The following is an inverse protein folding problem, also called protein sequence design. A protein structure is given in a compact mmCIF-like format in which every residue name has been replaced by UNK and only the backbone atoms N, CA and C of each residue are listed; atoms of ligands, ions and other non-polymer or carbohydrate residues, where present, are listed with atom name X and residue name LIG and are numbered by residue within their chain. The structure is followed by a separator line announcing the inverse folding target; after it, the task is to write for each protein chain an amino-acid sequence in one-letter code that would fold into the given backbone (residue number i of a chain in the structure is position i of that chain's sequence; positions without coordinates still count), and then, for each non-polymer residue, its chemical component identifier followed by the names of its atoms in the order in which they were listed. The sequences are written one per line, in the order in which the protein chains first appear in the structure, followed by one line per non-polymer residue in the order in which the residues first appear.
data_IF_911312386332
#
_entry.id   IF_911312386332
#
_cell.length_a   1.000
_cell.length_b   1.000
_cell.length_c   1.000
_cell.angle_alpha   90.00
_cell.angle_beta   90.00
_cell.angle_gamma   90.00
#
_symmetry.space_group_name_H-M   'P 1'
#
loop_
_entity.id
_entity.type
_entity.pdbx_description
1 polymer ?
#
# COMPACT_ATOMS: atom_id res chain seq x y z
N UNK A 1 -46.74 -5.85 18.11
CA UNK A 1 -46.47 -6.31 16.91
C UNK A 1 -45.98 -5.49 15.65
N UNK A 2 -46.92 -4.38 15.61
CA UNK A 2 -46.99 -3.32 14.00
C UNK A 2 -46.11 -2.53 14.23
N UNK A 3 -45.99 -1.75 15.65
CA UNK A 3 -44.93 -0.76 15.60
C UNK A 3 -43.22 -1.27 15.74
N UNK A 4 -43.09 -2.69 16.08
CA UNK A 4 -42.03 -3.66 16.18
C UNK A 4 -41.80 -3.49 14.79
N UNK A 5 -42.74 -3.67 13.61
CA UNK A 5 -42.66 -4.42 12.33
C UNK A 5 -41.85 -2.84 11.52
N UNK A 6 -42.55 -1.71 12.07
CA UNK A 6 -42.33 -0.82 11.34
C UNK A 6 -40.67 0.15 11.73
N UNK A 7 -40.58 -0.48 13.27
CA UNK A 7 -39.35 0.12 13.90
C UNK A 7 -37.98 -0.95 12.73
N UNK A 8 -38.20 -2.19 12.59
CA UNK A 8 -37.28 -2.83 11.95
C UNK A 8 -37.61 -2.57 10.24
N UNK A 9 -38.34 -2.48 10.01
CA UNK A 9 -38.45 -1.85 8.52
C UNK A 9 -37.67 -0.25 8.34
N UNK A 10 -37.42 0.20 9.38
CA UNK A 10 -36.85 1.78 9.12
C UNK A 10 -35.41 1.32 9.34
N UNK A 11 -34.97 0.30 10.60
CA UNK A 11 -33.49 0.28 10.72
C UNK A 11 -33.09 -0.93 9.43
N UNK A 12 -33.83 -1.72 8.69
CA UNK A 12 -33.51 -2.55 7.62
C UNK A 12 -33.06 -1.00 6.06
N UNK A 13 -34.18 -0.41 5.98
CA UNK A 13 -34.21 1.16 5.04
C UNK A 13 -32.39 1.14 5.06
N UNK A 14 -32.48 2.01 6.15
CA UNK A 14 -31.34 2.54 6.74
C UNK A 14 -29.81 1.99 6.39
N UNK A 15 -30.02 0.64 7.41
CA UNK A 15 -28.85 -0.18 6.85
C UNK A 15 -28.85 -0.41 5.10
N UNK A 16 -29.56 -0.34 4.25
CA UNK A 16 -29.83 -0.45 2.92
C UNK A 16 -29.41 0.47 2.33
N UNK A 17 -29.39 1.79 2.65
CA UNK A 17 -29.17 3.12 2.63
C UNK A 17 -27.38 2.96 2.85
N UNK A 18 -27.11 2.71 4.04
CA UNK A 18 -25.79 2.84 4.44
C UNK A 18 -24.89 2.04 3.32
N UNK A 19 -25.47 1.03 3.06
CA UNK A 19 -24.57 0.29 1.96
C UNK A 19 -24.71 0.40 0.65
N UNK A 20 -25.79 0.76 0.13
CA UNK A 20 -25.76 1.73 -1.07
C UNK A 20 -24.48 3.02 -1.39
N UNK A 21 -24.74 3.55 -0.54
CA UNK A 21 -23.85 4.83 -0.22
C UNK A 21 -22.41 4.74 0.27
N UNK A 22 -22.37 3.50 0.78
CA UNK A 22 -20.91 2.70 0.89
C UNK A 22 -20.26 1.93 0.15
N UNK A 23 -20.91 1.72 -0.96
CA UNK A 23 -20.50 0.73 -2.02
C UNK A 23 -19.57 1.73 -2.88
N UNK A 24 -18.27 1.74 -3.11
CA UNK A 24 -17.98 2.74 -3.94
C UNK A 24 -16.74 2.05 -4.48
N UNK A 25 -16.29 1.72 -5.72
CA UNK A 25 -14.94 1.35 -6.18
C UNK A 25 -14.05 1.95 -7.20
N UNK A 26 -14.86 3.06 -7.40
CA UNK A 26 -14.06 4.29 -7.79
C UNK A 26 -12.73 4.36 -7.46
N UNK A 27 -11.48 4.19 -8.53
CA UNK A 27 -10.39 4.33 -7.94
C UNK A 27 -10.04 5.89 -7.61
N UNK A 28 -9.23 6.24 -6.08
CA UNK A 28 -8.72 7.27 -5.60
C UNK A 28 -7.63 7.26 -5.61
N UNK A 29 -6.91 8.56 -5.78
CA UNK A 29 -5.20 8.73 -5.75
C UNK A 29 -5.41 9.77 -4.59
N UNK A 30 -4.31 8.98 -3.17
CA UNK A 30 -4.61 10.17 -1.73
C UNK A 30 -3.28 10.16 -1.72
N UNK A 31 -3.23 11.81 -1.60
CA UNK A 31 -1.87 12.63 -1.34
C UNK A 31 -1.11 12.81 -0.04
N UNK A 32 -0.09 12.65 0.03
CA UNK A 32 -0.01 12.81 1.74
C UNK A 32 1.27 13.53 1.11
N UNK A 33 1.85 14.44 2.31
CA UNK A 33 3.14 15.69 2.26
C UNK A 33 3.56 15.00 3.36
N UNK A 34 4.89 14.84 2.98
CA UNK A 34 5.81 14.45 4.31
C UNK A 34 7.23 15.50 4.25
N UNK A 35 7.09 16.01 5.83
CA UNK A 35 8.11 17.68 5.30
C UNK A 35 9.37 16.84 6.01
N UNK A 36 10.66 17.18 5.12
CA UNK A 36 11.66 16.38 5.90
C UNK A 36 12.75 17.65 5.48
N UNK A 37 13.69 18.07 7.04
CA UNK A 37 15.05 18.72 6.79
C UNK A 37 15.87 18.68 5.95
N UNK A 38 15.48 16.93 5.34
CA UNK A 38 16.87 16.52 4.40
C UNK A 38 16.47 16.25 3.35
N UNK A 39 15.05 16.80 2.45
CA UNK A 39 14.79 17.70 1.50
C UNK A 39 14.70 18.66 0.87
N UNK A 40 15.09 18.99 0.08
CA UNK A 40 14.93 20.68 -0.40
C UNK A 40 14.37 20.86 -1.66
N UNK A 41 14.38 19.68 -2.36
CA UNK A 41 13.10 19.81 -3.76
C UNK A 41 11.80 18.71 -3.62
N UNK A 42 11.16 18.86 -3.76
CA UNK A 42 10.08 17.85 -3.79
C UNK A 42 10.53 16.63 -4.53
N UNK A 43 10.25 15.67 -4.01
CA UNK A 43 10.50 13.68 -4.51
C UNK A 43 9.10 13.52 -4.31
N UNK A 44 8.35 12.79 -5.51
CA UNK A 44 6.80 11.95 -5.53
C UNK A 44 6.93 10.56 -5.45
N UNK A 45 6.41 9.86 -4.71
CA UNK A 45 6.61 8.82 -4.70
C UNK A 45 5.41 7.99 -4.89
N UNK A 46 4.97 7.32 -6.29
CA UNK A 46 3.46 6.78 -5.74
C UNK A 46 3.54 5.15 -5.41
N UNK A 47 2.77 4.63 -4.72
CA UNK A 47 2.53 3.46 -3.83
C UNK A 47 1.36 2.75 -4.33
N UNK A 48 1.95 1.79 -4.72
CA UNK A 48 0.47 0.95 -5.34
C UNK A 48 1.13 -0.40 -4.07
N UNK A 49 -0.10 -1.09 -3.41
CA UNK A 49 -0.03 -2.37 -2.61
C UNK A 49 -1.14 -3.04 -3.13
N UNK A 50 -1.40 -4.41 -2.84
CA UNK A 50 -2.78 -5.05 -3.38
C UNK A 50 -3.44 -5.05 -4.02
N UNK A 51 -2.89 -5.30 -5.30
CA UNK A 51 -3.56 -5.13 -6.54
C UNK A 51 -4.22 -6.43 -6.73
N UNK A 52 -3.78 -7.66 -6.58
CA UNK A 52 -3.93 -9.00 -6.68
C UNK A 52 -4.65 -9.15 -8.25
N UNK A 53 -3.98 -8.75 -8.98
CA UNK A 53 -4.47 -9.17 -10.21
C UNK A 53 -5.29 -8.37 -11.17
N UNK A 54 -6.41 -7.30 -9.97
CA UNK A 54 -7.71 -7.13 -10.36
C UNK A 54 -7.59 -6.15 -11.45
N UNK A 55 -8.57 -6.03 -12.43
CA UNK A 55 -8.87 -5.34 -13.37
C UNK A 55 -9.15 -3.75 -13.17
N UNK A 56 -8.52 -2.77 -14.16
CA UNK A 56 -8.55 -1.26 -13.92
C UNK A 56 -9.15 -0.70 -15.40
N UNK A 57 -10.11 -1.51 -15.80
CA UNK A 57 -10.59 -0.55 -17.61
C UNK A 57 -9.72 -2.04 -18.48
N UNK A 58 -9.88 -1.77 -19.77
CA UNK A 58 -9.70 -2.32 -20.83
C UNK A 58 -7.53 -1.91 -20.66
N UNK A 59 -6.74 -3.31 -20.99
CA UNK A 59 -5.68 -3.24 -20.84
C UNK A 59 -4.68 -1.92 -19.48
N UNK A 60 -5.61 -2.18 -18.62
CA UNK A 60 -5.24 -1.34 -16.82
C UNK A 60 -5.19 -0.07 -17.60
N UNK A 61 -6.08 0.41 -17.95
CA UNK A 61 -6.24 1.94 -18.75
C UNK A 61 -6.59 2.74 -17.32
N UNK A 62 -7.86 2.63 -16.46
CA UNK A 62 -7.81 3.79 -15.60
C UNK A 62 -6.62 3.21 -14.69
N UNK A 63 -5.91 2.79 -14.10
CA UNK A 63 -4.79 2.62 -12.99
C UNK A 63 -3.92 3.06 -13.78
N UNK A 64 -3.21 3.16 -15.01
CA UNK A 64 -2.16 3.72 -15.73
C UNK A 64 -2.53 5.46 -15.55
N UNK A 65 -3.95 5.54 -16.26
CA UNK A 65 -4.11 6.86 -16.72
C UNK A 65 -4.46 7.78 -14.83
N UNK A 66 -4.55 7.12 -13.82
CA UNK A 66 -4.47 7.74 -13.11
C UNK A 66 -2.55 8.04 -12.57
N UNK A 67 -1.90 6.60 -12.39
CA UNK A 67 -0.72 6.88 -12.24
C UNK A 67 0.16 7.96 -13.18
N UNK A 68 -0.23 7.84 -14.20
CA UNK A 68 0.01 9.78 -15.11
C UNK A 68 -0.29 10.55 -14.57
N UNK A 69 -1.62 10.67 -14.49
CA UNK A 69 -2.13 12.06 -13.44
C UNK A 69 -1.28 12.25 -12.55
N UNK A 70 -0.63 11.11 -11.34
CA UNK A 70 -0.33 11.42 -10.00
C UNK A 70 1.19 12.21 -10.55
N UNK A 71 1.84 11.72 -11.79
CA UNK A 71 2.87 12.70 -11.85
C UNK A 71 4.09 12.23 -11.11
N UNK A 72 4.75 11.01 -10.67
CA UNK A 72 5.75 10.40 -9.75
C UNK A 72 6.44 10.44 -10.19
N UNK A 73 7.76 10.72 -9.37
CA UNK A 73 9.20 11.16 -9.65
C UNK A 73 9.82 9.15 -9.37
N UNK A 74 8.78 8.85 -8.99
CA UNK A 74 9.49 6.88 -8.54
C UNK A 74 8.37 6.12 -8.24
N UNK A 75 8.16 4.78 -8.92
CA UNK A 75 6.82 3.96 -8.34
C UNK A 75 7.58 2.72 -7.73
N UNK A 76 6.35 2.24 -6.01
CA UNK A 76 7.02 1.51 -4.91
C UNK A 76 5.38 0.29 -5.57
N UNK A 77 5.87 -0.46 -5.31
CA UNK A 77 4.92 -1.76 -5.21
C UNK A 77 4.91 -2.26 -4.03
N UNK A 78 4.27 -1.80 -3.12
CA UNK A 78 4.23 -2.59 -1.96
C UNK A 78 3.61 -3.87 -1.38
N UNK A 79 3.75 -5.33 -1.71
CA UNK A 79 3.37 -6.38 -1.67
C UNK A 79 1.80 -6.64 -2.73
N UNK A 80 1.37 -7.53 -2.74
CA UNK A 80 0.02 -8.19 -3.14
C UNK A 80 -0.29 -7.56 -4.41
N UNK A 81 1.07 -7.42 -5.13
CA UNK A 81 0.50 -7.19 -6.47
C UNK A 81 0.09 -8.43 -7.61
N UNK A 82 0.70 -9.65 -7.49
CA UNK A 82 -0.05 -10.87 -8.02
C UNK A 82 -1.01 -11.30 -7.20
N UNK A 83 -2.05 -12.49 -7.43
CA UNK A 83 -3.33 -12.89 -6.81
C UNK A 83 -2.88 -14.66 -6.51
N UNK A 84 -3.24 -15.12 -5.70
CA UNK A 84 -2.81 -16.82 -6.38
C UNK A 84 -4.20 -17.47 -6.90
N UNK A 85 -5.15 -16.69 -7.29
CA UNK A 85 -6.49 -16.85 -7.91
C UNK A 85 -6.80 -16.33 -8.95
N UNK A 86 -6.63 -15.39 -9.04
CA UNK A 86 -6.61 -14.08 -10.43
C UNK A 86 -5.79 -14.35 -11.39
N UNK A 87 -5.68 -14.54 -13.04
CA UNK A 87 -4.28 -14.97 -13.39
C UNK A 87 -4.04 -13.61 -13.73
N UNK A 88 -2.42 -13.46 -13.72
CA UNK A 88 -1.28 -12.66 -13.87
C UNK A 88 -1.26 -11.85 -15.11
N UNK A 89 -2.29 -11.69 -15.59
CA UNK A 89 -2.03 -11.02 -17.02
C UNK A 89 -2.41 -9.85 -16.77
N UNK A 90 -3.42 -9.05 -16.14
CA UNK A 90 -3.71 -7.72 -15.58
C UNK A 90 -2.13 -6.90 -14.54
N UNK A 91 -1.41 -7.89 -14.17
CA UNK A 91 -0.28 -7.44 -13.23
C UNK A 91 0.69 -7.41 -13.90
N UNK A 92 0.53 -8.24 -15.36
CA UNK A 92 2.02 -8.75 -16.18
C UNK A 92 2.05 -7.20 -16.93
N UNK A 93 0.66 -6.85 -17.55
CA UNK A 93 0.31 -5.56 -18.09
C UNK A 93 0.54 -4.24 -17.11
N UNK A 94 0.23 -4.33 -15.98
CA UNK A 94 0.32 -2.96 -14.90
C UNK A 94 1.97 -3.21 -15.08
N UNK A 95 2.84 -3.83 -14.49
CA UNK A 95 4.41 -3.83 -14.21
C UNK A 95 5.21 -3.54 -15.63
N UNK A 96 4.42 -3.94 -16.74
CA UNK A 96 5.31 -3.77 -18.06
C UNK A 96 4.80 -2.43 -18.09
N UNK A 97 3.92 -1.40 -18.08
CA UNK A 97 3.64 -0.38 -18.38
C UNK A 97 4.22 0.73 -17.61
N UNK A 98 4.54 0.43 -16.18
CA UNK A 98 5.08 1.12 -15.36
C UNK A 98 6.77 1.36 -15.39
N UNK A 99 6.98 0.05 -15.76
CA UNK A 99 8.75 0.12 -16.14
C UNK A 99 9.17 1.05 -17.03
N UNK A 100 8.35 0.66 -17.87
CA UNK A 100 8.52 1.50 -19.54
C UNK A 100 8.76 2.75 -18.59
N UNK A 101 8.12 3.47 -17.97
CA UNK A 101 7.82 4.96 -17.67
C UNK A 101 8.17 5.38 -16.37
N UNK A 102 8.85 4.87 -15.43
CA UNK A 102 9.36 4.71 -14.54
C UNK A 102 9.98 4.17 -13.54
N UNK A 103 11.11 4.69 -12.58
CA UNK A 103 11.79 3.83 -11.64
C UNK A 103 10.95 3.24 -11.04
N UNK A 104 10.73 1.91 -11.17
CA UNK A 104 9.97 0.85 -10.53
C UNK A 104 10.39 -0.15 -9.73
N UNK A 105 10.02 0.12 -8.17
CA UNK A 105 10.66 -1.44 -6.67
C UNK A 105 9.76 -1.74 -6.14
N UNK A 106 10.09 -2.83 -6.02
CA UNK A 106 9.10 -3.98 -5.54
C UNK A 106 8.99 -4.95 -4.09
N UNK A 107 8.43 -4.67 -3.21
CA UNK A 107 8.36 -5.48 -2.56
C UNK A 107 7.23 -6.81 -2.26
N UNK A 108 7.79 -8.03 -1.77
CA UNK A 108 6.54 -9.27 -1.94
C UNK A 108 5.68 -9.24 -1.06
N UNK A 109 4.06 -9.11 -0.99
CA UNK A 109 3.60 -9.49 0.06
C UNK A 109 3.33 -11.18 0.29
N UNK A 110 1.78 -10.99 1.06
CA UNK A 110 1.96 -12.69 1.21
C UNK A 110 1.40 -13.66 -0.07
N UNK A 111 0.68 -13.12 -0.78
CA UNK A 111 -0.05 -13.78 -2.01
C UNK A 111 1.05 -13.60 -3.46
N UNK A 112 2.15 -12.85 -3.34
CA UNK A 112 3.06 -12.95 -4.30
C UNK A 112 4.23 -13.56 -4.02
N UNK A 113 3.53 -15.22 -3.52
CA UNK A 113 4.92 -16.28 -2.97
C UNK A 113 5.34 -16.82 -4.17
N UNK A 114 6.83 -16.54 -4.60
CA UNK A 114 7.55 -16.51 -6.35
C UNK A 114 7.51 -16.03 -7.13
N UNK A 115 6.83 -14.95 -6.90
CA UNK A 115 6.47 -13.61 -7.52
C UNK A 115 7.67 -12.93 -7.84
N UNK A 116 8.76 -12.59 -7.17
CA UNK A 116 9.89 -11.70 -7.40
C UNK A 116 10.59 -11.53 -8.71
N UNK A 117 10.86 -12.95 -9.36
CA UNK A 117 11.38 -13.39 -10.17
C UNK A 117 10.62 -12.58 -11.71
N UNK A 118 9.28 -13.03 -11.55
CA UNK A 118 8.08 -12.27 -12.52
C UNK A 118 8.56 -11.25 -12.56
N UNK A 119 8.63 -10.14 -11.59
CA UNK A 119 8.05 -8.85 -11.51
C UNK A 119 9.13 -8.16 -12.19
N UNK A 120 10.93 -8.91 -11.83
CA UNK A 120 11.81 -8.60 -12.31
C UNK A 120 12.17 -8.41 -13.94
N UNK A 121 11.01 -9.62 -14.60
CA UNK A 121 10.57 -10.00 -15.74
C UNK A 121 10.35 -9.09 -16.48
N UNK A 122 9.74 -8.13 -16.29
CA UNK A 122 8.89 -6.91 -16.75
C UNK A 122 9.38 -5.49 -16.39
N UNK A 123 10.91 -5.69 -15.75
CA UNK A 123 12.17 -4.62 -15.74
C UNK A 123 11.62 -3.82 -14.48
N UNK A 124 10.71 -4.57 -13.15
CA UNK A 124 10.67 -3.74 -12.13
C UNK A 124 12.37 -4.26 -11.00
N UNK A 125 12.41 -3.62 -9.89
CA UNK A 125 13.76 -3.81 -9.32
C UNK A 125 12.83 -4.40 -8.33
N UNK A 126 13.31 -5.92 -7.75
CA UNK A 126 12.53 -6.42 -6.56
C UNK A 126 13.44 -6.35 -5.15
N UNK A 127 13.39 -5.51 -4.30
CA UNK A 127 14.23 -6.00 -3.12
C UNK A 127 13.70 -6.80 -2.11
N UNK A 128 14.35 -7.33 -1.52
CA UNK A 128 14.69 -8.77 -0.40
C UNK A 128 15.48 -8.62 0.59
N UNK A 129 15.47 -7.52 1.47
CA UNK A 129 16.47 -6.99 2.67
C UNK A 129 17.46 -6.43 1.91
N UNK A 130 17.36 -5.11 1.11
CA UNK A 130 18.17 -4.41 0.59
C UNK A 130 17.68 -3.45 0.69
N UNK A 131 18.96 -2.37 0.89
CA UNK A 131 18.75 -1.17 0.81
C UNK A 131 19.54 -0.37 -0.56
N UNK A 132 18.96 0.43 -0.98
CA UNK A 132 19.45 1.16 -2.57
C UNK A 132 19.61 2.78 -2.51
N UNK A 133 20.88 3.15 -2.22
CA UNK A 133 20.92 4.35 -2.40
C UNK A 133 20.34 5.17 -3.96
N UNK A 134 19.60 5.90 -4.05
CA UNK A 134 19.02 7.04 -4.87
C UNK A 134 18.96 8.32 -5.12
N UNK A 135 19.02 9.15 -5.84
CA UNK A 135 19.44 10.16 -6.34
C UNK A 135 17.94 10.72 -6.99
N UNK A 136 17.27 11.45 -6.55
CA UNK A 136 16.18 11.73 -7.24
C UNK A 136 15.55 13.60 -7.60
N UNK A 137 15.67 14.17 -8.24
CA UNK A 137 15.55 15.72 -8.28
C UNK A 137 16.42 16.14 -7.28
N UNK A 138 18.28 15.89 -7.43
CA UNK A 138 18.85 16.16 -6.82
C UNK A 138 19.00 15.61 -5.35
N UNK A 139 17.93 15.03 -4.74
CA UNK A 139 17.54 14.66 -3.37
C UNK A 139 18.36 13.09 -3.17
N UNK A 140 18.96 12.81 -2.21
CA UNK A 140 19.35 11.54 -1.89
C UNK A 140 18.58 10.60 -0.90
N UNK A 141 18.34 9.96 -1.44
CA UNK A 141 17.00 8.57 -0.66
C UNK A 141 18.02 7.24 -0.54
N UNK A 142 17.64 6.52 0.69
CA UNK A 142 17.89 5.45 0.92
C UNK A 142 16.45 4.65 0.91
N UNK A 143 16.14 4.15 0.09
CA UNK A 143 15.05 2.85 -0.25
C UNK A 143 15.35 1.96 -0.08
N UNK A 144 14.49 1.12 1.50
CA UNK A 144 15.14 -0.13 1.74
C UNK A 144 13.57 -1.16 1.17
N UNK A 145 13.63 -2.21 0.96
CA UNK A 145 12.69 -3.24 1.08
C UNK A 145 12.92 -4.34 1.69
N UNK A 146 11.59 -4.74 2.35
CA UNK A 146 11.64 -6.47 3.03
C UNK A 146 10.31 -7.11 2.37
N UNK A 147 11.02 -8.15 1.67
CA UNK A 147 9.90 -9.40 1.07
C UNK A 147 8.69 -9.95 2.50
N UNK A 148 7.77 -10.32 2.19
CA UNK A 148 7.03 -10.70 3.63
C UNK A 148 7.54 -11.97 4.35
N UNK A 149 7.34 -12.49 5.30
CA UNK A 149 8.28 -13.38 5.91
C UNK A 149 7.91 -14.80 6.12
N UNK A 150 6.62 -14.79 5.37
CA UNK A 150 6.46 -15.99 4.57
C UNK A 150 7.47 -16.54 3.02
N UNK A 151 8.03 -15.72 2.44
CA UNK A 151 8.84 -15.95 1.31
C UNK A 151 9.98 -15.67 1.95
N UNK A 152 10.73 -14.82 3.22
CA UNK A 152 11.68 -14.74 3.40
C UNK A 152 12.30 -15.34 4.69
N UNK A 153 12.82 -16.58 4.65
CA UNK A 153 13.48 -16.99 6.18
C UNK A 153 14.47 -15.86 6.91
N UNK A 154 15.13 -15.18 6.00
CA UNK A 154 15.96 -14.57 6.76
C UNK A 154 15.67 -13.01 6.77
N UNK A 155 13.76 -12.73 7.18
CA UNK A 155 13.33 -11.65 7.01
C UNK A 155 13.77 -10.58 8.62
N UNK A 156 13.85 -11.57 9.92
CA UNK A 156 14.30 -10.37 10.33
C UNK A 156 16.27 -10.25 10.38
N UNK A 157 16.39 -11.42 9.94
CA UNK A 157 18.44 -10.82 9.79
C UNK A 157 18.00 -9.62 8.99
N UNK A 158 17.31 -9.79 7.86
CA UNK A 158 16.85 -8.50 6.78
C UNK A 158 16.58 -7.54 7.70
N UNK A 159 15.71 -7.28 8.67
CA UNK A 159 15.30 -6.33 8.78
C UNK A 159 15.82 -5.63 10.31
N UNK A 160 16.99 -6.42 10.86
CA UNK A 160 17.95 -5.60 11.81
C UNK A 160 19.27 -5.18 10.91
N UNK A 161 19.51 -5.33 9.70
CA UNK A 161 20.81 -5.06 9.39
C UNK A 161 20.10 -3.65 8.26
N UNK A 162 18.59 -3.49 7.97
CA UNK A 162 18.62 -2.25 7.39
C UNK A 162 17.98 -1.13 8.25
N UNK A 163 17.62 -1.75 9.46
CA UNK A 163 17.78 -0.84 10.84
C UNK A 163 18.76 0.07 11.08
N UNK A 164 20.01 -1.07 10.86
CA UNK A 164 21.41 -0.47 11.54
C UNK A 164 21.87 0.77 10.27
N UNK A 165 21.33 0.85 8.99
CA UNK A 165 21.74 1.14 7.56
C UNK A 165 20.91 2.65 7.79
N UNK A 166 19.49 2.34 8.16
CA UNK A 166 18.72 3.49 8.46
C UNK A 166 19.15 4.37 9.64
N UNK A 167 19.71 4.00 10.86
CA UNK A 167 19.99 4.68 12.14
C UNK A 167 21.50 5.66 11.41
N UNK A 168 21.98 5.33 10.58
CA UNK A 168 23.40 6.19 10.33
C UNK A 168 23.40 6.33 8.69
N UNK A 169 21.57 6.38 7.83
CA UNK A 169 21.74 7.25 6.97
C UNK A 169 22.00 8.78 6.94
N UNK A 170 22.45 9.42 6.11
CA UNK A 170 22.27 11.39 6.47
C UNK A 170 20.77 11.53 5.12
N UNK A 171 20.82 10.48 4.05
CA UNK A 171 19.94 10.21 3.16
C UNK A 171 18.54 10.08 3.66
N UNK A 172 17.15 10.91 3.04
CA UNK A 172 15.86 10.32 3.59
C UNK A 172 15.88 9.45 3.41
N UNK A 173 15.01 8.66 4.56
CA UNK A 173 15.00 6.81 4.43
C UNK A 173 13.71 6.74 4.57
N UNK A 174 13.76 5.61 3.55
CA UNK A 174 12.11 4.92 3.13
C UNK A 174 12.16 3.54 3.06
N UNK A 175 11.53 2.87 4.00
CA UNK A 175 11.46 1.51 3.81
C UNK A 175 9.97 1.16 3.72
N UNK A 176 10.10 -0.16 2.65
CA UNK A 176 8.85 -0.50 2.17
C UNK A 176 8.23 -2.08 2.40
N UNK A 177 7.75 -2.08 3.32
CA UNK A 177 6.79 -3.56 3.88
C UNK A 177 5.67 -3.99 3.82
N UNK A 178 5.42 -4.84 3.45
CA UNK A 178 3.88 -4.91 2.92
C UNK A 178 3.34 -5.10 4.66
N UNK A 179 3.38 -5.55 5.49
CA UNK A 179 2.98 -5.80 6.75
C UNK A 179 3.04 -4.70 7.99
N UNK A 180 1.82 -3.99 7.96
CA UNK A 180 1.50 -2.85 8.99
C UNK A 180 1.46 -3.37 10.13
N UNK A 181 1.24 -4.53 10.13
CA UNK A 181 1.41 -5.37 11.80
C UNK A 181 2.25 -5.34 12.45
N UNK A 182 3.36 -5.20 12.13
CA UNK A 182 4.56 -5.70 12.20
C UNK A 182 5.64 -3.88 12.69
N UNK A 183 5.00 -2.91 12.47
CA UNK A 183 5.51 -2.00 13.05
C UNK A 183 6.25 -1.75 14.12
N UNK A 184 6.18 -2.51 15.03
CA UNK A 184 6.84 -2.30 16.57
C UNK A 184 8.31 -2.97 15.85
N UNK A 185 8.67 -3.44 15.14
CA UNK A 185 9.99 -4.52 14.71
C UNK A 185 10.82 -3.07 13.79
N UNK A 186 10.10 -2.58 12.92
CA UNK A 186 10.45 -1.33 11.89
C UNK A 186 10.66 -0.14 12.49
N UNK A 187 9.95 0.47 13.76
CA UNK A 187 10.70 1.59 14.41
C UNK A 187 11.50 1.93 15.00
N UNK A 188 12.60 0.66 15.39
CA UNK A 188 13.59 0.94 15.90
C UNK A 188 14.87 1.14 14.86
N UNK A 189 14.42 0.88 13.45
CA UNK A 189 15.23 1.87 12.68
C UNK A 189 15.47 3.19 12.16
N UNK A 190 14.07 3.77 13.16
CA UNK A 190 14.09 5.58 12.95
C UNK A 190 13.96 5.79 11.68
N UNK A 191 12.75 5.43 10.71
CA UNK A 191 12.91 5.22 9.25
C UNK A 191 12.58 6.77 9.08
N UNK A 192 12.71 7.43 8.16
CA UNK A 192 12.07 8.92 8.06
C UNK A 192 10.03 8.65 7.37
N UNK A 193 10.09 7.92 6.54
CA UNK A 193 8.92 7.32 5.93
C UNK A 193 9.18 5.33 5.99
N UNK A 194 7.78 4.98 6.38
CA UNK A 194 7.37 3.62 6.07
C UNK A 194 6.27 2.97 5.44
N UNK A 195 5.95 2.39 4.03
CA UNK A 195 4.93 2.11 3.45
C UNK A 195 4.78 0.94 3.28
N UNK A 196 3.01 0.61 3.81
CA UNK A 196 2.78 -0.67 3.97
C UNK A 196 1.55 -0.98 3.15
N UNK A 197 0.81 -2.12 2.78
CA UNK A 197 -0.29 -2.24 2.46
C UNK A 197 -1.15 -3.65 3.40
N UNK A 198 -1.41 -4.40 2.53
CA UNK A 198 -2.02 -5.46 3.45
C UNK A 198 -3.32 -5.82 4.17
N UNK A 199 -3.63 -4.46 4.36
CA UNK A 199 -4.66 -4.32 6.14
C UNK A 199 -6.44 -4.61 5.05
N UNK A 200 -6.26 -3.76 3.36
CA UNK A 200 -7.21 -3.19 2.87
C UNK A 200 -8.19 -2.47 3.59
N UNK A 201 -7.73 -1.65 4.08
CA UNK A 201 -8.66 -0.14 5.04
C UNK A 201 -9.64 -1.14 6.31
N UNK A 202 -9.15 -2.01 6.03
CA UNK A 202 -9.99 -2.65 7.24
C UNK A 202 -11.29 -2.90 6.82
N UNK A 203 -11.86 -3.33 5.45
CA UNK A 203 -12.87 -4.05 4.35
C UNK A 203 -13.34 -2.75 4.69
N UNK A 204 -14.38 -2.73 5.52
CA UNK A 204 -15.29 -1.57 6.24
C UNK A 204 -15.29 -0.60 6.68
N UNK A 205 -15.28 0.58 6.79
CA UNK A 205 -15.10 1.78 6.89
C UNK A 205 -16.31 2.76 7.72
N UNK A 206 -16.13 3.55 8.37
CA UNK A 206 -17.23 4.84 8.75
C UNK A 206 -16.64 5.92 8.95
N UNK A 207 -16.61 6.74 8.18
CA UNK A 207 -15.83 8.33 8.19
C UNK A 207 -16.31 8.41 8.83
N UNK A 208 -14.61 9.47 9.91
CA UNK A 208 -14.49 10.15 10.68
C UNK A 208 -14.91 9.10 12.23
N UNK A 209 -15.29 7.69 12.09
CA UNK A 209 -15.53 7.31 13.43
C UNK A 209 -15.06 5.43 13.31
N UNK A 210 -15.31 4.99 12.19
CA UNK A 210 -14.48 3.72 11.85
C UNK A 210 -13.46 3.75 10.92
N UNK A 211 -12.24 3.76 11.43
CA UNK A 211 -10.99 3.41 10.11
C UNK A 211 -10.60 2.20 10.05
N UNK A 212 -11.17 0.96 10.28
CA UNK A 212 -11.41 -0.71 9.45
C UNK A 212 -12.19 -0.97 10.40
N UNK A 213 -12.89 -1.95 10.13
CA UNK A 213 -13.63 -3.11 11.23
C UNK A 213 -12.75 -4.76 10.79
N UNK A 214 -12.28 -4.67 10.07
CA UNK A 214 -11.20 -5.94 9.92
C UNK A 214 -10.48 -6.20 8.88
N UNK A 215 -9.09 -6.18 9.31
CA UNK A 215 -8.06 -6.69 8.78
C UNK A 215 -7.47 -8.08 8.97
N UNK A 216 -6.41 -8.66 8.06
CA UNK A 216 -5.66 -9.43 8.31
C UNK A 216 -4.30 -9.26 8.88
N UNK A 217 -4.22 -10.82 9.99
CA UNK A 217 -3.30 -10.59 10.74
C UNK A 217 -3.83 -9.83 12.22
N UNK A 218 -4.68 -8.66 12.03
CA UNK A 218 -4.71 -7.84 13.37
C UNK A 218 -6.47 -8.17 13.82
N UNK A 219 -7.24 -8.69 12.74
CA UNK A 219 -8.70 -9.21 13.25
C UNK A 219 -9.57 -8.07 13.50
N UNK A 220 -10.55 -8.08 14.52
CA UNK A 220 -11.63 -6.91 14.54
C UNK A 220 -11.08 -5.83 15.03
N UNK A 221 -10.82 -4.58 14.08
CA UNK A 221 -10.74 -3.02 14.66
C UNK A 221 -9.58 -2.85 14.67
N UNK A 222 -8.74 -3.06 13.62
CA UNK A 222 -6.76 -3.01 13.14
C UNK A 222 -6.49 -1.66 13.57
N UNK A 223 -5.95 -1.77 14.65
CA UNK A 223 -4.90 -0.36 14.75
C UNK A 223 -4.29 0.53 13.51
N UNK A 224 -4.10 -0.07 12.54
CA UNK A 224 -2.70 0.21 10.80
C UNK A 224 -3.91 -0.02 10.04
N UNK A 225 -5.40 0.01 10.52
CA UNK A 225 -6.04 -0.31 8.71
C UNK A 225 -5.69 0.93 7.42
N UNK A 226 -5.29 1.72 7.59
CA UNK A 226 -5.37 2.67 6.17
C UNK A 226 -5.18 3.86 6.60
N UNK A 227 -4.40 4.83 5.88
CA UNK A 227 -4.19 6.03 5.97
C UNK A 227 -2.35 6.54 6.90
N UNK A 228 -2.30 7.60 7.05
CA UNK A 228 -1.10 8.31 7.39
C UNK A 228 -1.45 8.23 9.13
N UNK A 229 -0.04 7.59 9.79
CA UNK A 229 0.45 7.21 11.26
C UNK A 229 1.11 8.32 11.28
N UNK A 230 1.78 9.03 12.38
CA UNK A 230 2.70 9.84 12.81
C UNK A 230 3.38 9.37 13.94
N UNK A 231 4.31 8.12 13.73
CA UNK A 231 5.11 7.76 14.79
C UNK A 231 6.54 7.82 15.66
N UNK A 232 6.60 8.33 16.93
CA UNK A 232 7.40 9.38 16.89
C UNK A 232 8.28 10.33 15.78
N UNK A 233 9.14 9.71 15.51
CA UNK A 233 10.26 10.31 14.44
C UNK A 233 9.61 9.68 12.88
N UNK A 234 8.88 9.07 12.76
CA UNK A 234 8.73 8.45 11.70
C UNK A 234 7.11 8.75 11.02
N UNK A 235 7.08 8.60 9.73
CA UNK A 235 5.60 8.85 9.12
C UNK A 235 5.38 7.69 8.55
N UNK A 236 4.05 7.03 9.07
CA UNK A 236 4.23 5.78 8.69
C UNK A 236 2.80 5.80 7.59
N UNK A 237 2.76 5.04 6.46
CA UNK A 237 1.59 5.04 5.30
C UNK A 237 1.03 3.85 5.37
N UNK A 238 -0.33 3.40 5.66
CA UNK A 238 -0.86 2.28 5.25
C UNK A 238 -1.52 2.52 4.15
N UNK A 239 -1.41 1.95 2.53
CA UNK A 239 -2.34 1.83 1.85
C UNK A 239 -3.38 1.02 1.66
N UNK A 240 -4.59 1.34 2.13
CA UNK A 240 -6.01 1.14 1.29
C UNK A 240 -6.01 -0.56 0.47
N UNK A 241 -4.84 -0.55 -0.27
CA UNK A 241 -4.78 -1.11 -1.37
C UNK A 241 -5.99 -1.16 -2.69
N UNK A 242 -5.50 -1.64 -3.19
CA UNK A 242 -6.35 -1.77 -4.77
C UNK A 242 -7.12 -3.04 -5.37
N UNK A 243 -7.02 -3.62 -4.46
CA UNK A 243 -8.11 -5.35 -4.50
C UNK A 243 -9.32 -4.85 -4.46
N UNK A 244 -9.86 -5.37 -5.53
CA UNK A 244 -11.66 -4.80 -5.66
C UNK A 244 -12.29 -6.90 -5.82
N UNK A 245 -11.78 -7.28 -6.66
CA UNK A 245 -12.48 -8.52 -7.06
C UNK A 245 -12.24 -9.95 -6.55
N UNK A 246 -10.14 -9.84 -5.66
CA UNK A 246 -9.86 -11.14 -5.30
C UNK A 246 -10.33 -11.19 -3.50
N UNK A 247 -11.33 -10.61 -2.92
CA UNK A 247 -11.72 -10.17 -1.13
C UNK A 247 -12.91 -10.70 -1.53
N UNK A 248 -13.05 -11.50 -0.21
CA UNK A 248 -14.34 -12.46 -0.17
C UNK A 248 -15.43 -11.40 0.61
N UNK A 249 -14.79 -10.57 1.38
CA UNK A 249 -16.08 -9.31 2.15
C UNK A 249 -15.86 -8.28 1.08
N UNK A 250 -17.01 -7.58 0.74
CA UNK A 250 -16.46 -6.59 -0.26
C UNK A 250 -15.96 -5.31 0.85
N UNK A 251 -15.75 -4.21 0.33
CA UNK A 251 -15.16 -2.94 1.01
C UNK A 251 -16.88 -1.85 0.69
N UNK A 252 -16.56 -1.21 1.73
CA UNK A 252 -17.70 -0.04 1.93
C UNK A 252 -16.96 1.07 3.03
N UNK A 253 -17.66 2.57 2.43
CA UNK A 253 -16.77 3.53 2.60
C UNK A 253 -15.16 3.24 2.29
N UNK A 254 -14.83 2.43 1.27
CA UNK A 254 -13.49 2.30 1.55
C UNK A 254 -12.97 2.12 -0.18
N UNK A 255 -13.18 2.63 -0.98
CA UNK A 255 -12.58 2.80 -2.17
C UNK A 255 -10.68 2.01 -2.19
N UNK A 256 -10.75 1.73 -3.29
CA UNK A 256 -9.18 1.35 -3.61
C UNK A 256 -8.98 2.59 -3.89
N UNK A 257 -7.18 2.34 -3.63
CA UNK A 257 -6.65 3.94 -3.81
C UNK A 257 -4.95 3.43 -4.38
N UNK A 258 -4.80 4.59 -4.61
CA UNK A 258 -3.21 4.75 -5.61
C UNK A 258 -3.05 5.65 -4.20
N UNK A 259 -1.53 5.81 -3.49
CA UNK A 259 -1.13 6.47 -2.30
C UNK A 259 0.12 7.44 -2.82
N UNK A 260 -0.15 8.63 -3.19
CA UNK A 260 0.70 9.43 -3.69
C UNK A 260 1.88 10.10 -2.26
N UNK A 261 2.98 10.06 -2.18
CA UNK A 261 3.66 10.79 -0.96
C UNK A 261 4.62 11.61 -1.71
N UNK A 262 4.39 13.16 -1.33
CA UNK A 262 5.38 14.46 -1.93
C UNK A 262 6.10 14.73 -0.09
N UNK A 263 7.40 14.43 -0.94
CA UNK A 263 8.24 14.40 0.39
C UNK A 263 9.02 16.27 0.41
N UNK A 264 8.87 16.94 0.83
CA UNK A 264 9.27 18.50 0.72
C UNK A 264 9.84 18.89 1.79
#
# INVERSE_FOLDING_TARGET
MKRLKRFLLGVFALCAVFVVFGWDYDLKTVCYTVDSPKITQPVRILCLSDLHSCRYGEGQKDLLDAVTAAAPDLVVLVGDIYDDVLPPGNTDTTLAALAQNWPCYYVTGNHDVFCGDAAAAHGVTALNGDALPLTVNDQDLLLCGLSDPRESPAFAKHLAALNEQAQTAEAFTVLLSHRPSRIGQYLPGGWDLILSGHAHGGQWRIPGLLNGLLAPDEGLFPRYAGGRYDLENTTFIVSRGLAKESTRVPRLYNPPELVLVEIQ
#
